data_IF_978497256153
#
_entry.id   IF_978497256153
#
_cell.length_a   1.000
_cell.length_b   1.000
_cell.length_c   1.000
_cell.angle_alpha   90.00
_cell.angle_beta   90.00
_cell.angle_gamma   90.00
#
_symmetry.space_group_name_H-M   'P 1'
#
loop_
_entity.id
_entity.type
_entity.pdbx_description
1 polymer ?
#
# COMPACT_ATOMS: atom_id res chain seq x y z
N UNK A 1 8.02 6.60 -13.08
CA UNK A 1 8.90 6.96 -13.85
C UNK A 1 8.49 6.74 -15.49
N UNK A 2 8.97 7.46 -16.71
CA UNK A 2 8.58 7.25 -17.43
C UNK A 2 9.25 6.88 -18.43
N UNK A 3 9.10 5.61 -19.46
CA UNK A 3 10.27 5.21 -20.74
C UNK A 3 9.80 6.06 -22.41
N UNK A 4 10.47 5.38 -22.83
CA UNK A 4 9.98 6.02 -24.36
C UNK A 4 10.24 4.77 -24.89
N UNK A 5 9.96 4.78 -26.34
CA UNK A 5 10.23 3.89 -27.40
C UNK A 5 11.24 3.94 -28.62
N UNK A 6 12.34 3.48 -28.14
CA UNK A 6 13.28 3.98 -29.47
C UNK A 6 13.40 3.28 -30.35
N UNK A 7 12.72 3.80 -31.75
CA UNK A 7 12.54 3.30 -33.13
C UNK A 7 14.02 2.67 -33.71
N UNK A 8 15.13 3.11 -33.10
CA UNK A 8 16.16 2.91 -33.94
C UNK A 8 16.76 1.43 -33.46
N UNK A 9 15.92 0.69 -32.18
CA UNK A 9 16.65 -0.61 -31.20
C UNK A 9 15.44 -1.26 -30.93
N UNK A 10 14.06 -0.62 -31.79
CA UNK A 10 12.90 -1.25 -31.30
C UNK A 10 12.44 -1.75 -29.75
N UNK A 11 13.31 -1.00 -28.88
CA UNK A 11 13.12 -1.29 -27.74
C UNK A 11 13.07 0.44 -26.46
N UNK A 12 12.08 -0.15 -25.43
CA UNK A 12 11.75 0.79 -24.11
C UNK A 12 12.68 1.15 -23.30
N UNK A 13 13.24 2.36 -23.43
CA UNK A 13 14.56 2.67 -22.67
C UNK A 13 13.63 3.90 -21.60
N UNK A 14 14.18 3.81 -20.68
CA UNK A 14 14.25 5.47 -19.54
C UNK A 14 13.72 6.45 -20.56
N UNK A 15 12.92 7.36 -20.42
CA UNK A 15 12.98 8.68 -21.14
C UNK A 15 13.48 10.05 -20.14
N UNK A 16 14.43 10.31 -21.04
CA UNK A 16 14.71 11.89 -20.18
C UNK A 16 13.62 13.00 -19.53
N UNK A 17 14.35 13.85 -18.26
CA UNK A 17 13.30 14.62 -18.14
C UNK A 17 13.03 15.97 -19.54
N UNK A 18 11.66 15.64 -19.77
CA UNK A 18 11.35 16.89 -20.85
C UNK A 18 11.55 16.38 -22.15
N UNK A 19 12.23 14.85 -22.54
CA UNK A 19 11.86 14.47 -23.76
C UNK A 19 9.78 14.57 -24.56
N UNK A 20 9.43 14.48 -23.36
CA UNK A 20 8.26 14.33 -23.36
C UNK A 20 7.84 15.95 -24.51
N UNK A 21 7.92 16.52 -23.72
CA UNK A 21 7.99 17.71 -23.87
C UNK A 21 8.38 18.41 -25.52
N UNK A 22 9.53 17.87 -25.77
CA UNK A 22 10.21 18.01 -26.76
C UNK A 22 9.55 17.10 -28.34
N UNK A 23 9.25 16.32 -27.56
CA UNK A 23 8.98 15.07 -28.75
C UNK A 23 7.28 14.50 -28.04
N UNK A 24 6.22 15.19 -28.29
CA UNK A 24 4.79 14.72 -27.85
C UNK A 24 4.27 13.80 -28.62
N UNK A 25 4.56 13.30 -29.71
CA UNK A 25 3.94 12.11 -30.93
C UNK A 25 4.62 11.04 -30.32
N UNK A 26 5.36 10.92 -29.94
CA UNK A 26 6.89 9.66 -29.66
C UNK A 26 5.55 9.00 -28.74
N UNK A 27 6.07 7.40 -28.66
CA UNK A 27 5.43 6.83 -27.37
C UNK A 27 5.81 6.62 -26.24
N UNK A 28 5.21 6.88 -25.50
CA UNK A 28 5.91 6.88 -24.46
C UNK A 28 5.14 6.14 -23.16
N UNK A 29 5.72 5.48 -22.02
CA UNK A 29 5.01 4.87 -21.33
C UNK A 29 5.15 5.58 -19.87
N UNK A 30 4.21 5.88 -19.14
CA UNK A 30 4.06 6.88 -17.94
C UNK A 30 3.58 5.78 -16.77
N UNK A 31 4.46 5.40 -15.85
CA UNK A 31 4.05 5.17 -14.11
C UNK A 31 3.59 6.68 -13.15
N UNK A 32 2.10 6.00 -13.01
CA UNK A 32 1.50 7.28 -11.95
C UNK A 32 1.05 6.17 -10.96
N UNK A 33 2.06 6.14 -9.84
CA UNK A 33 1.58 5.17 -9.14
C UNK A 33 1.50 3.96 -9.23
N UNK A 34 0.64 3.36 -9.11
CA UNK A 34 0.72 1.70 -9.37
C UNK A 34 0.00 1.73 -10.91
N UNK A 35 -0.47 2.55 -11.84
CA UNK A 35 -1.07 2.72 -12.76
C UNK A 35 -0.24 2.74 -14.06
N UNK A 36 -0.04 2.27 -14.90
CA UNK A 36 0.79 2.47 -15.94
C UNK A 36 -0.08 2.94 -17.11
N UNK A 37 0.52 3.80 -17.97
CA UNK A 37 -0.41 4.26 -18.96
C UNK A 37 0.10 4.47 -20.25
N UNK A 38 0.33 4.48 -21.70
CA UNK A 38 0.82 4.98 -22.50
C UNK A 38 0.44 5.72 -23.39
N UNK A 39 0.98 6.33 -23.75
CA UNK A 39 0.74 7.73 -24.28
C UNK A 39 0.94 7.78 -25.98
N UNK A 40 0.75 8.21 -26.88
CA UNK A 40 0.72 7.94 -28.53
C UNK A 40 -0.07 8.97 -28.65
N UNK A 41 0.50 9.78 -29.97
CA UNK A 41 -0.02 10.66 -30.70
C UNK A 41 -0.67 11.65 -30.02
N UNK A 42 -0.39 12.28 -28.77
CA UNK A 42 -1.01 13.25 -27.76
C UNK A 42 -1.94 12.27 -27.07
N UNK A 43 -2.62 10.96 -27.26
CA UNK A 43 -3.38 10.07 -26.49
C UNK A 43 -3.05 9.74 -25.56
N UNK A 44 -3.64 9.49 -24.39
CA UNK A 44 -3.32 8.78 -23.13
C UNK A 44 -3.98 7.59 -22.69
N UNK A 45 -3.67 6.18 -22.67
CA UNK A 45 -4.67 5.25 -22.61
C UNK A 45 -4.36 4.38 -21.39
N UNK A 46 -4.86 3.65 -20.54
CA UNK A 46 -4.54 2.86 -19.64
C UNK A 46 -3.74 1.48 -20.84
N UNK A 47 -2.40 1.32 -19.89
CA UNK A 47 -1.45 0.61 -20.74
C UNK A 47 -2.41 -1.48 -20.58
N UNK A 48 -2.49 -1.80 -22.12
CA UNK A 48 -3.20 -2.95 -22.03
C UNK A 48 -2.08 -4.10 -21.48
N UNK A 49 -2.42 -4.90 -21.17
CA UNK A 49 -1.13 -6.87 -20.45
C UNK A 49 -0.42 -6.26 -21.54
N UNK A 50 -0.31 -6.32 -22.67
CA UNK A 50 0.56 -7.20 -23.68
C UNK A 50 0.88 -5.54 -24.49
N UNK A 51 1.58 -4.33 -25.37
CA UNK A 51 1.64 -3.71 -25.69
C UNK A 51 2.72 -4.22 -26.86
N UNK A 52 1.79 -3.70 -28.62
CA UNK A 52 2.71 -4.18 -29.99
C UNK A 52 3.44 -2.69 -30.04
N UNK A 53 4.44 -2.52 -30.47
CA UNK A 53 4.58 -1.61 -31.06
C UNK A 53 5.61 -1.77 -32.04
N UNK A 54 5.71 -1.24 -33.07
CA UNK A 54 5.77 -1.59 -34.49
C UNK A 54 6.44 -2.97 -34.50
N UNK A 55 5.55 -3.90 -34.14
CA UNK A 55 5.22 -5.88 -34.21
C UNK A 55 6.27 -5.91 -33.01
N UNK A 56 6.87 -5.17 -31.65
CA UNK A 56 7.60 -5.96 -31.10
C UNK A 56 5.99 -5.59 -30.29
N UNK A 57 6.24 -6.75 -29.38
CA UNK A 57 5.53 -7.12 -28.09
C UNK A 57 5.76 -6.90 -26.93
N UNK A 58 5.47 -5.70 -25.72
CA UNK A 58 5.71 -5.69 -24.76
C UNK A 58 5.43 -5.82 -23.46
N UNK A 59 5.85 -6.75 -22.46
CA UNK A 59 4.94 -7.27 -21.38
C UNK A 59 4.72 -6.01 -20.39
N UNK A 60 3.49 -5.81 -19.93
CA UNK A 60 3.25 -4.68 -19.11
C UNK A 60 4.02 -4.87 -17.62
N UNK A 61 4.15 -6.04 -17.17
CA UNK A 61 5.10 -6.43 -16.31
C UNK A 61 6.35 -6.04 -16.03
N UNK A 62 6.86 -5.94 -17.38
CA UNK A 62 8.22 -5.27 -17.60
C UNK A 62 8.59 -3.85 -17.07
N UNK A 63 7.09 -3.16 -16.65
CA UNK A 63 6.70 -1.75 -16.31
C UNK A 63 6.66 -1.55 -14.98
N UNK A 64 6.26 -2.62 -14.05
CA UNK A 64 4.83 -2.69 -13.28
C UNK A 64 6.10 -2.68 -11.46
N UNK A 65 7.23 -3.71 -12.11
CA UNK A 65 8.45 -3.91 -11.28
C UNK A 65 9.36 -2.81 -10.72
N UNK A 66 9.06 -1.65 -11.42
CA UNK A 66 10.12 -0.46 -11.38
C UNK A 66 10.06 0.20 -10.27
N UNK A 67 9.52 0.04 -9.17
CA UNK A 67 9.44 0.99 -8.14
C UNK A 67 10.63 1.59 -7.83
N UNK A 68 10.88 2.36 -7.69
CA UNK A 68 11.58 3.95 -7.21
C UNK A 68 12.80 3.99 -6.03
N UNK A 69 12.09 2.92 -5.29
CA UNK A 69 12.75 2.36 -3.79
C UNK A 69 12.68 1.29 -3.72
N UNK A 70 14.01 0.74 -3.44
CA UNK A 70 13.28 -0.65 -2.52
C UNK A 70 12.73 -0.44 -1.41
N UNK A 71 11.90 -1.55 -1.07
CA UNK A 71 11.40 -1.85 -0.04
C UNK A 71 11.69 -0.91 1.42
N UNK A 72 13.20 -1.05 1.78
CA UNK A 72 14.27 -0.43 2.56
C UNK A 72 14.61 0.88 2.33
N UNK A 73 14.22 1.57 0.98
CA UNK A 73 14.11 2.63 1.30
C UNK A 73 12.81 3.71 1.41
N UNK A 74 11.66 2.82 0.79
CA UNK A 74 10.61 3.34 1.06
C UNK A 74 9.95 3.32 2.88
N UNK A 75 10.54 2.01 3.94
CA UNK A 75 10.75 2.14 4.76
C UNK A 75 11.70 2.97 5.71
N UNK A 76 12.73 3.64 5.28
CA UNK A 76 13.47 4.81 5.62
C UNK A 76 12.67 5.89 5.54
N UNK A 77 12.19 6.05 3.97
CA UNK A 77 11.43 7.53 4.26
C UNK A 77 10.58 7.38 5.17
N UNK A 78 9.12 6.80 5.15
CA UNK A 78 8.16 6.24 6.32
C UNK A 78 9.06 6.40 7.95
N UNK A 79 10.33 5.70 8.13
CA UNK A 79 10.78 5.79 9.38
C UNK A 79 11.56 7.02 9.36
N UNK A 80 11.70 8.15 8.62
CA UNK A 80 12.34 9.41 8.67
C UNK A 80 11.00 10.81 8.88
N UNK A 81 9.95 10.13 8.36
CA UNK A 81 8.49 11.07 8.64
C UNK A 81 8.12 10.86 9.97
N UNK A 82 8.12 9.70 10.67
CA UNK A 82 7.66 9.16 11.93
C UNK A 82 8.30 9.73 12.67
N UNK A 83 9.88 9.48 12.82
CA UNK A 83 11.28 10.59 13.46
C UNK A 83 10.74 12.11 13.60
N UNK A 84 10.56 12.87 12.23
CA UNK A 84 9.97 14.10 12.13
C UNK A 84 9.15 14.78 13.05
N UNK A 85 7.98 13.67 13.01
CA UNK A 85 6.65 13.79 13.56
C UNK A 85 6.65 13.85 15.24
N UNK A 86 7.29 12.78 15.70
CA UNK A 86 7.64 12.74 17.08
C UNK A 86 8.79 14.02 17.25
N UNK A 87 9.27 14.47 16.58
CA UNK A 87 10.21 15.41 17.29
C UNK A 87 9.50 16.80 16.91
N UNK A 88 8.81 17.19 16.24
CA UNK A 88 7.86 18.20 16.18
C UNK A 88 6.67 18.14 17.47
N UNK A 89 6.67 16.76 18.31
CA UNK A 89 5.49 16.62 19.15
C UNK A 89 6.20 17.28 20.32
N UNK A 90 7.65 16.53 20.44
CA UNK A 90 8.32 17.07 22.08
C UNK A 90 8.86 18.18 21.83
N UNK A 91 8.75 19.29 20.59
CA UNK A 91 9.11 20.80 20.77
C UNK A 91 7.77 21.50 20.96
N UNK A 92 6.48 21.11 21.28
CA UNK A 92 5.44 21.70 21.67
C UNK A 92 4.91 21.21 22.66
N UNK A 93 4.86 22.01 23.35
CA UNK A 93 4.23 21.66 24.80
C UNK A 93 2.39 21.67 24.29
N UNK A 94 1.94 20.70 24.36
CA UNK A 94 0.39 21.15 24.11
C UNK A 94 -0.18 20.53 25.23
N UNK A 95 -1.34 21.71 25.68
CA UNK A 95 -2.06 21.71 26.60
C UNK A 95 -3.47 21.02 25.30
N UNK A 96 -3.85 20.00 25.37
CA UNK A 96 -4.90 19.07 25.14
C UNK A 96 -6.34 19.71 25.34
N UNK A 97 -6.53 19.90 23.77
CA UNK A 97 -8.69 20.40 24.58
C UNK A 97 -8.93 19.17 24.39
N UNK A 98 -9.69 18.65 25.50
CA UNK A 98 -10.11 17.33 26.16
C UNK A 98 -11.75 17.42 25.06
N UNK A 99 -11.76 17.07 23.78
CA UNK A 99 -12.73 16.82 23.30
C UNK A 99 -12.60 15.54 21.84
N UNK A 100 -11.97 14.10 22.28
CA UNK A 100 -12.67 13.09 21.57
C UNK A 100 -13.90 12.30 22.46
N UNK A 101 -14.57 12.02 21.46
CA UNK A 101 -15.90 11.04 21.45
C UNK A 101 -16.19 9.77 22.30
N UNK A 102 -16.48 10.10 23.34
CA UNK A 102 -17.62 9.10 24.23
C UNK A 102 -16.85 7.59 23.99
N UNK A 103 -16.36 6.93 23.00
CA UNK A 103 -16.09 5.33 22.90
C UNK A 103 -15.28 4.78 23.44
N UNK A 104 -14.27 5.58 24.22
CA UNK A 104 -12.94 5.14 24.54
C UNK A 104 -13.40 5.29 26.19
N UNK A 105 -14.23 4.54 26.95
CA UNK A 105 -13.60 4.46 28.20
C UNK A 105 -13.29 2.80 28.95
N UNK A 106 -11.79 2.81 28.11
CA UNK A 106 -11.53 1.42 28.86
C UNK A 106 -11.05 2.03 30.31
N UNK A 107 -12.00 1.92 31.08
CA UNK A 107 -11.70 1.83 32.55
C UNK A 107 -10.41 0.51 32.63
N UNK A 108 -9.37 0.98 33.22
CA UNK A 108 -8.91 0.08 33.23
C UNK A 108 -9.32 -1.24 34.52
N UNK A 109 -9.45 -2.55 33.72
CA UNK A 109 -9.75 -4.03 34.31
C UNK A 109 -8.70 -3.66 35.20
N UNK A 110 -8.91 -4.33 37.15
CA UNK A 110 -8.47 -4.36 37.36
C UNK A 110 -7.61 -6.20 37.57
N UNK A 111 -6.72 -6.62 38.04
CA UNK A 111 -6.47 -7.81 38.04
C UNK A 111 -7.64 -8.72 38.88
N UNK A 112 -8.62 -7.93 39.76
CA UNK A 112 -9.51 -9.01 40.21
C UNK A 112 -10.82 -9.14 39.55
N UNK A 113 -11.39 -7.89 38.40
CA UNK A 113 -11.88 -8.19 37.32
C UNK A 113 -11.78 -9.26 36.31
N UNK A 114 -10.27 -9.49 35.78
CA UNK A 114 -9.56 -10.50 35.18
C UNK A 114 -9.85 -11.82 35.90
N UNK A 115 -9.62 -12.01 37.03
CA UNK A 115 -10.26 -13.39 37.98
C UNK A 115 -11.62 -14.01 37.75
N UNK A 116 -12.70 -12.70 38.10
CA UNK A 116 -14.01 -13.16 37.72
C UNK A 116 -14.29 -13.20 36.12
N UNK A 117 -13.72 -12.83 35.48
CA UNK A 117 -14.02 -13.71 34.09
C UNK A 117 -13.52 -14.45 34.01
N UNK A 118 -12.05 -15.48 34.46
CA UNK A 118 -11.76 -16.61 34.00
C UNK A 118 -12.54 -17.71 35.32
N UNK A 119 -13.10 -17.05 35.77
CA UNK A 119 -14.34 -18.41 37.06
C UNK A 119 -15.14 -18.61 36.02
N UNK A 120 -15.79 -17.27 35.38
CA UNK A 120 -16.94 -17.49 34.65
C UNK A 120 -17.04 -18.51 33.57
N UNK A 121 -15.40 -18.98 33.02
CA UNK A 121 -15.31 -20.01 32.14
C UNK A 121 -15.65 -21.18 32.17
N UNK A 122 -16.02 -21.66 33.15
CA UNK A 122 -16.42 -23.38 33.35
C UNK A 122 -18.05 -23.73 33.49
N UNK A 123 -18.73 -23.26 32.84
CA UNK A 123 -19.84 -23.16 33.22
C UNK A 123 -20.51 -24.28 31.57
N UNK A 124 -19.50 -25.17 31.20
CA UNK A 124 -19.65 -25.86 29.72
C UNK A 124 -19.99 -26.96 30.18
N UNK A 125 -21.21 -27.43 30.70
CA UNK A 125 -21.35 -29.11 31.30
C UNK A 125 -20.77 -30.11 29.86
N UNK A 126 -19.87 -30.74 30.58
CA UNK A 126 -19.44 -32.28 30.62
C UNK A 126 -20.44 -33.05 30.32
N UNK A 127 -20.25 -33.90 29.04
CA UNK A 127 -21.37 -34.78 29.12
C UNK A 127 -21.57 -35.80 29.81
N UNK A 128 -21.83 -36.30 30.58
CA UNK A 128 -22.33 -38.01 31.54
C UNK A 128 -22.13 -38.73 30.72
N UNK A 129 -21.43 -39.78 30.76
CA UNK A 129 -20.93 -40.91 29.78
C UNK A 129 -22.10 -41.76 30.03
N UNK A 130 -22.98 -41.79 31.33
CA UNK A 130 -23.59 -43.13 31.37
C UNK A 130 -25.27 -42.76 31.13
N UNK A 131 -25.34 -41.93 30.78
CA UNK A 131 -26.90 -41.90 30.24
C UNK A 131 -27.03 -42.75 28.95
N UNK A 132 -27.45 -44.17 29.55
CA UNK A 132 -27.95 -44.87 29.01
C UNK A 132 -29.36 -44.86 28.14
N UNK A 133 -28.98 -44.94 26.93
CA UNK A 133 -30.80 -45.17 26.43
C UNK A 133 -31.51 -46.47 26.76
N UNK A 134 -32.86 -46.48 27.62
CA UNK A 134 -33.33 -47.44 27.45
C UNK A 134 -34.44 -47.38 26.21
N UNK A 135 -34.32 -47.95 25.63
CA UNK A 135 -35.56 -48.42 24.59
C UNK A 135 -36.18 -49.02 25.05
#
# INVERSE_FOLDING_TARGET
>A
MQWRYDENRAEVRPALPGEMEADPDALYIVQRGDVLMVREDGHERPMPERLEVAGVMFDREQFEGCHPLSLRAEMRRDGQWARAQLQARDRAEIALPLELPIWVTKTPLTIEDMNEIAAAGWAGELPDPDREGKA
#
